data_IF_487913311519
#
_entry.id   IF_487913311519
#
_cell.length_a   1.000
_cell.length_b   1.000
_cell.length_c   1.000
_cell.angle_alpha   90.00
_cell.angle_beta   90.00
_cell.angle_gamma   90.00
#
_symmetry.space_group_name_H-M   'P 1'
#
loop_
_entity.id
_entity.type
_entity.pdbx_description
1 polymer ?
#
# COMPACT_ATOMS: atom_id res chain seq x y z
N UNK A 1 8.47 -7.41 -23.11
CA UNK A 1 7.57 -8.66 -22.50
C UNK A 1 7.72 -8.90 -21.16
N UNK A 2 9.31 -8.43 -20.63
CA UNK A 2 9.99 -8.50 -19.04
C UNK A 2 9.36 -7.27 -18.36
N UNK A 3 8.58 -6.44 -19.14
CA UNK A 3 8.50 -4.92 -18.50
C UNK A 3 6.91 -5.80 -17.66
N UNK A 4 5.92 -6.17 -18.68
CA UNK A 4 4.28 -6.94 -18.22
C UNK A 4 5.17 -7.84 -17.27
N UNK A 5 6.42 -8.46 -16.43
CA UNK A 5 6.32 -9.49 -15.70
C UNK A 5 6.67 -8.49 -14.16
N UNK A 6 7.34 -7.56 -14.44
CA UNK A 6 6.95 -6.76 -13.21
C UNK A 6 5.73 -6.05 -12.82
N UNK A 7 5.18 -5.35 -13.18
CA UNK A 7 3.39 -5.35 -13.35
C UNK A 7 2.75 -6.88 -12.87
N UNK A 8 3.35 -8.18 -13.11
CA UNK A 8 2.89 -9.23 -12.69
C UNK A 8 3.15 -9.99 -11.47
N UNK A 9 4.07 -9.21 -10.44
CA UNK A 9 4.63 -9.27 -9.36
C UNK A 9 4.45 -8.04 -8.29
N UNK A 10 4.42 -6.59 -8.76
CA UNK A 10 4.20 -5.61 -8.09
C UNK A 10 3.67 -6.15 -6.24
N UNK A 11 4.60 -6.25 -5.36
CA UNK A 11 3.95 -5.89 -4.13
C UNK A 11 3.63 -7.46 -3.65
N UNK A 12 3.88 -8.45 -4.52
CA UNK A 12 3.68 -10.22 -4.25
C UNK A 12 5.24 -10.64 -3.92
N UNK A 13 5.10 -11.71 -2.93
CA UNK A 13 6.42 -12.07 -2.92
C UNK A 13 5.82 -13.59 -3.78
N UNK A 14 5.97 -13.50 -4.92
CA UNK A 14 6.31 -14.54 -6.19
C UNK A 14 7.04 -13.76 -7.04
N UNK A 15 7.73 -15.04 -7.91
CA UNK A 15 8.09 -14.99 -9.51
C UNK A 15 7.26 -14.66 -10.23
N UNK A 16 7.17 -14.50 -11.48
CA UNK A 16 6.08 -14.34 -12.40
C UNK A 16 6.09 -15.48 -13.35
N UNK A 17 6.59 -16.92 -12.89
CA UNK A 17 6.24 -18.18 -13.03
C UNK A 17 5.16 -18.95 -12.78
N UNK A 18 5.44 -18.35 -10.85
CA UNK A 18 4.05 -19.00 -9.94
C UNK A 18 2.73 -18.61 -10.51
N UNK A 19 1.72 -19.72 -10.43
CA UNK A 19 0.50 -19.54 -10.44
C UNK A 19 -0.17 -18.38 -9.79
N UNK A 20 -1.03 -17.85 -10.36
CA UNK A 20 -1.68 -16.41 -9.59
C UNK A 20 -1.33 -15.20 -9.78
N UNK A 21 0.05 -14.82 -10.60
CA UNK A 21 0.87 -14.15 -10.74
C UNK A 21 -0.17 -12.58 -12.20
N UNK A 22 -0.76 -13.74 -12.94
CA UNK A 22 -1.74 -13.52 -14.00
C UNK A 22 -2.83 -12.30 -13.39
N UNK A 23 -3.09 -12.75 -12.21
CA UNK A 23 -4.35 -11.77 -11.15
C UNK A 23 -3.77 -10.49 -11.12
N UNK A 24 -2.14 -10.79 -10.51
CA UNK A 24 -1.66 -9.17 -10.09
C UNK A 24 -1.71 -8.24 -11.68
N UNK A 25 -1.12 -9.10 -12.45
CA UNK A 25 -0.88 -8.29 -13.72
C UNK A 25 -1.98 -7.53 -14.55
N UNK A 26 -3.39 -8.23 -14.20
CA UNK A 26 -4.52 -8.17 -14.12
C UNK A 26 -5.26 -7.18 -13.67
N UNK A 27 -4.87 -7.28 -12.32
CA UNK A 27 -5.13 -5.77 -10.98
C UNK A 27 -4.76 -4.74 -11.63
N UNK A 28 -3.53 -4.70 -11.79
CA UNK A 28 -2.74 -3.26 -12.16
C UNK A 28 -2.67 -2.64 -14.01
N UNK A 29 -3.57 -3.27 -14.54
CA UNK A 29 -4.33 -2.83 -16.22
C UNK A 29 -5.14 -3.02 -16.07
N UNK A 30 -6.31 -2.99 -15.12
CA UNK A 30 -7.94 -3.28 -15.21
C UNK A 30 -8.44 -1.50 -14.65
N UNK A 31 -7.29 -0.69 -14.35
CA UNK A 31 -7.60 0.55 -13.74
C UNK A 31 -7.79 1.46 -14.72
N UNK A 32 -8.75 2.03 -14.59
CA UNK A 32 -9.30 3.40 -15.50
C UNK A 32 -8.26 4.65 -14.58
N UNK A 33 -8.59 5.74 -15.72
CA UNK A 33 -7.93 7.03 -15.02
C UNK A 33 -8.33 7.92 -16.27
N UNK A 34 -9.29 8.92 -16.00
CA UNK A 34 -10.71 9.79 -16.37
C UNK A 34 -11.08 9.03 -17.85
N UNK A 35 -11.57 8.01 -17.86
CA UNK A 35 -11.82 7.36 -18.96
C UNK A 35 -11.15 6.37 -19.59
N UNK A 36 -9.93 6.27 -19.83
CA UNK A 36 -8.93 6.00 -20.37
C UNK A 36 -8.38 4.25 -19.61
N UNK A 37 -8.71 3.33 -20.17
CA UNK A 37 -8.46 2.06 -19.31
C UNK A 37 -7.12 1.17 -19.61
N UNK A 38 -6.34 0.89 -18.81
CA UNK A 38 -5.29 0.71 -18.39
C UNK A 38 -3.88 0.87 -18.08
N UNK A 39 -4.29 2.73 -17.98
CA UNK A 39 -3.09 3.97 -17.60
C UNK A 39 -3.09 4.23 -16.39
N UNK A 40 -1.84 4.68 -16.18
CA UNK A 40 -1.41 5.23 -14.87
C UNK A 40 -1.71 6.99 -15.42
N UNK A 41 -1.82 7.55 -14.37
CA UNK A 41 -2.06 9.09 -14.16
C UNK A 41 -1.18 9.60 -13.08
N UNK A 42 -0.44 10.46 -13.41
CA UNK A 42 0.33 11.45 -12.21
C UNK A 42 -0.62 12.21 -12.00
N UNK A 43 -0.86 12.89 -10.66
CA UNK A 43 -1.80 13.73 -10.32
C UNK A 43 -0.78 14.80 -9.93
N UNK A 44 -1.42 16.20 -10.74
CA UNK A 44 -0.60 17.15 -9.96
C UNK A 44 -0.80 17.93 -8.91
N UNK A 45 0.40 18.34 -8.26
CA UNK A 45 1.19 18.20 -6.88
C UNK A 45 1.23 17.21 -6.40
N UNK A 46 1.32 15.75 -7.09
CA UNK A 46 1.75 14.60 -5.97
C UNK A 46 0.40 14.00 -5.81
N UNK A 47 0.74 12.93 -5.33
CA UNK A 47 -0.19 11.74 -4.85
C UNK A 47 -1.30 12.71 -3.67
N UNK A 48 -0.44 13.54 -2.66
CA UNK A 48 -0.66 14.45 -1.43
C UNK A 48 -2.12 15.28 -1.81
N UNK A 49 -2.10 15.68 -3.02
CA UNK A 49 -3.46 16.30 -3.46
C UNK A 49 -4.54 15.68 -3.38
N UNK A 50 -4.96 14.12 -3.89
CA UNK A 50 -6.09 13.08 -4.15
C UNK A 50 -6.45 13.87 -2.41
N UNK A 51 -5.41 12.94 -1.86
CA UNK A 51 -5.63 12.80 -0.25
C UNK A 51 -6.15 14.13 0.71
N UNK A 52 -5.71 15.19 0.17
CA UNK A 52 -6.39 16.52 1.12
C UNK A 52 -7.20 16.93 -0.08
N UNK A 53 -7.75 16.79 -1.32
CA UNK A 53 -8.90 17.18 -1.84
C UNK A 53 -9.95 15.94 -1.18
N UNK A 54 -9.78 14.78 -0.99
CA UNK A 54 -11.14 14.30 -0.33
C UNK A 54 -11.27 14.45 1.02
N UNK A 55 -10.33 15.69 2.08
CA UNK A 55 -10.35 15.68 3.04
C UNK A 55 -11.10 17.26 3.18
N UNK A 56 -11.02 17.70 1.96
CA UNK A 56 -11.75 19.15 1.79
C UNK A 56 -13.15 18.79 1.81
N UNK A 57 -13.32 17.91 0.34
CA UNK A 57 -14.28 17.71 0.37
C UNK A 57 -15.51 16.77 1.90
N UNK A 58 -14.46 15.65 2.56
CA UNK A 58 -15.33 15.59 3.87
C UNK A 58 -15.74 16.66 4.56
N UNK A 59 -14.73 17.41 4.84
CA UNK A 59 -14.96 18.81 5.87
C UNK A 59 -15.86 19.68 5.04
N UNK A 60 -16.16 19.78 4.06
CA UNK A 60 -17.18 20.73 3.40
C UNK A 60 -18.38 20.19 3.11
N UNK A 61 -18.65 18.68 3.65
CA UNK A 61 -19.92 17.73 3.84
C UNK A 61 -19.64 17.59 5.67
N UNK A 62 -19.52 18.54 6.27
CA UNK A 62 -19.52 18.48 7.87
C UNK A 62 -18.54 17.18 8.33
N UNK A 63 -17.69 17.02 7.90
CA UNK A 63 -16.81 15.75 8.58
C UNK A 63 -15.81 16.64 9.36
N UNK A 64 -15.83 16.17 10.47
CA UNK A 64 -14.40 16.67 11.53
C UNK A 64 -13.21 15.99 11.06
N UNK A 65 -11.99 16.04 10.90
CA UNK A 65 -10.87 15.08 10.60
C UNK A 65 -9.65 15.48 11.90
N UNK A 66 -9.08 14.73 12.30
CA UNK A 66 -8.71 14.44 13.40
C UNK A 66 -7.62 13.74 13.34
N UNK A 67 -5.93 14.73 13.06
CA UNK A 67 -4.68 14.45 12.82
C UNK A 67 -4.10 14.04 14.00
N UNK A 68 -2.66 13.64 13.91
CA UNK A 68 -2.32 13.14 15.30
C UNK A 68 -3.17 12.78 16.29
N UNK A 69 -4.25 11.67 15.84
CA UNK A 69 -4.86 11.45 17.08
C UNK A 69 -4.59 9.92 16.77
N UNK A 70 -3.83 8.94 17.33
CA UNK A 70 -3.78 7.34 17.33
C UNK A 70 -4.88 6.89 17.75
N UNK A 71 -5.77 5.42 17.40
CA UNK A 71 -6.56 4.92 17.72
C UNK A 71 -6.01 4.03 19.07
N UNK A 72 -6.30 3.73 19.64
CA UNK A 72 -5.91 2.81 20.60
C UNK A 72 -6.43 1.96 20.56
N UNK A 73 -8.01 1.85 20.84
CA UNK A 73 -8.60 0.80 20.82
C UNK A 73 -10.20 1.19 20.44
N UNK A 74 -10.99 0.17 19.46
CA UNK A 74 -12.22 0.28 19.11
C UNK A 74 -13.14 -0.41 20.71
N UNK A 75 -14.40 0.46 21.01
CA UNK A 75 -14.95 0.20 22.00
C UNK A 75 -16.05 -0.75 21.69
N UNK A 76 -16.31 -2.14 22.12
CA UNK A 76 -17.28 -3.18 22.54
C UNK A 76 -18.13 -2.80 23.58
N UNK A 77 -19.42 -3.44 23.70
CA UNK A 77 -20.50 -3.66 24.13
C UNK A 77 -21.44 -4.43 23.34
N UNK A 78 -21.80 -5.90 24.03
CA UNK A 78 -22.66 -6.87 23.92
C UNK A 78 -22.46 -7.04 22.36
N UNK A 79 -21.23 -7.54 21.97
CA UNK A 79 -21.10 -7.60 20.18
C UNK A 79 -21.27 -6.60 19.23
N UNK A 80 -21.50 -5.09 20.07
CA UNK A 80 -21.54 -3.86 19.14
C UNK A 80 -20.44 -2.97 19.09
N UNK A 81 -20.13 -2.39 18.02
CA UNK A 81 -19.59 -1.08 18.52
C UNK A 81 -20.37 0.25 18.83
N UNK A 82 -19.12 0.33 19.76
CA UNK A 82 -19.85 1.65 20.33
C UNK A 82 -19.05 3.21 20.39
N UNK A 83 -17.79 2.89 19.99
CA UNK A 83 -16.69 4.15 19.50
C UNK A 83 -15.34 3.78 19.55
N UNK A 84 -14.50 4.53 19.63
CA UNK A 84 -13.20 4.16 19.71
C UNK A 84 -12.56 5.04 20.79
N UNK A 85 -11.80 4.84 21.40
CA UNK A 85 -10.71 5.36 22.87
C UNK A 85 -9.27 5.84 21.69
N UNK A 86 -8.93 6.72 21.83
CA UNK A 86 -7.60 7.57 21.62
C UNK A 86 -6.14 6.96 22.32
N UNK A 87 -5.15 7.18 21.79
CA UNK A 87 -4.07 6.87 22.88
C UNK A 87 -3.84 7.71 23.94
N UNK A 88 -4.67 9.19 23.93
CA UNK A 88 -4.45 10.24 25.10
C UNK A 88 -5.62 9.50 25.65
N UNK A 89 -6.31 8.29 25.78
CA UNK A 89 -7.54 7.99 26.84
C UNK A 89 -9.36 9.14 26.29
N UNK A 90 -8.93 9.78 25.17
CA UNK A 90 -10.19 10.38 24.89
C UNK A 90 -11.13 9.17 24.25
N UNK A 91 -12.33 9.53 24.38
CA UNK A 91 -13.16 8.41 24.04
C UNK A 91 -14.62 9.27 23.01
N UNK A 92 -14.44 8.65 21.63
CA UNK A 92 -15.41 9.21 20.63
C UNK A 92 -16.15 8.11 20.50
N UNK A 93 -17.82 8.30 20.79
CA UNK A 93 -18.91 7.71 20.70
C UNK A 93 -19.67 7.76 19.27
N UNK A 94 -19.55 6.23 18.53
CA UNK A 94 -20.22 6.45 17.29
C UNK A 94 -21.44 4.96 17.61
N UNK A 95 -21.76 4.86 17.18
CA UNK A 95 -22.96 3.77 16.83
C UNK A 95 -22.06 2.77 15.27
N UNK A 96 -21.60 3.27 14.81
CA UNK A 96 -20.45 2.49 13.47
C UNK A 96 -19.53 3.42 13.30
N UNK A 97 -18.43 2.16 12.94
CA UNK A 97 -16.87 2.08 13.23
C UNK A 97 -16.73 1.76 11.82
N UNK A 98 -15.85 2.60 11.01
CA UNK A 98 -15.67 1.68 9.60
C UNK A 98 -14.00 1.78 9.98
N UNK A 99 -13.33 0.98 9.73
CA UNK A 99 -11.78 1.00 9.93
C UNK A 99 -11.34 0.87 8.32
N UNK A 100 -10.21 1.85 7.93
CA UNK A 100 -9.25 1.90 7.06
C UNK A 100 -7.90 0.96 7.19
N UNK A 101 -8.23 0.62 8.31
CA UNK A 101 -6.53 0.14 8.84
C UNK A 101 -6.78 -1.67 8.52
N UNK A 102 -5.48 -2.49 7.87
CA UNK A 102 -5.63 -3.56 8.22
C UNK A 102 -6.35 -4.56 8.63
N UNK A 103 -6.87 -5.53 8.55
CA UNK A 103 -7.13 -6.76 9.03
C UNK A 103 -6.71 -7.15 10.97
N UNK A 104 -4.72 -7.27 10.31
CA UNK A 104 -4.42 -7.52 11.91
C UNK A 104 -4.49 -6.55 12.76
N UNK A 105 -4.14 -4.95 12.33
CA UNK A 105 -4.13 -4.10 12.99
C UNK A 105 -5.68 -4.17 13.19
N UNK A 106 -6.43 -3.88 12.65
CA UNK A 106 -8.24 -3.97 13.16
C UNK A 106 -8.54 -4.86 14.43
N UNK A 107 -8.23 -6.00 13.72
CA UNK A 107 -8.74 -7.39 15.16
C UNK A 107 -7.76 -7.71 15.72
N UNK A 108 -6.27 -7.97 15.74
CA UNK A 108 -5.75 -7.91 16.52
C UNK A 108 -5.18 -6.74 17.37
N UNK A 109 -5.12 -5.84 17.13
CA UNK A 109 -4.75 -4.60 18.02
C UNK A 109 -5.05 -4.05 18.27
N UNK A 110 -6.36 -3.08 17.36
CA UNK A 110 -7.69 -2.41 18.05
C UNK A 110 -8.37 -3.31 18.76
N UNK A 111 -9.12 -4.29 19.04
CA UNK A 111 -9.84 -5.24 19.57
C UNK A 111 -9.16 -6.27 20.51
N UNK A 112 -9.93 -6.11 21.48
CA UNK A 112 -9.98 -7.59 22.05
C UNK A 112 -10.21 -8.91 21.85
N UNK A 113 -9.70 -9.70 21.11
CA UNK A 113 -9.55 -10.85 20.54
C UNK A 113 -10.75 -11.67 21.25
N UNK A 114 -10.95 -11.73 22.54
CA UNK A 114 -12.25 -12.13 23.26
C UNK A 114 -13.55 -11.36 22.79
N UNK A 115 -13.49 -10.73 21.87
CA UNK A 115 -15.02 -9.99 21.32
C UNK A 115 -15.15 -10.82 20.17
N UNK A 116 -14.00 -11.69 19.64
CA UNK A 116 -14.19 -11.99 18.27
C UNK A 116 -14.52 -13.50 18.79
N UNK A 117 -15.26 -14.50 17.63
CA UNK A 117 -15.38 -15.62 17.37
C UNK A 117 -13.74 -16.32 17.18
N UNK A 118 -13.66 -17.47 17.52
CA UNK A 118 -12.36 -18.00 17.94
C UNK A 118 -11.94 -18.45 16.30
N UNK A 119 -12.76 -18.88 15.28
CA UNK A 119 -12.32 -19.41 14.32
C UNK A 119 -11.96 -17.83 12.96
N UNK A 120 -12.56 -16.80 13.31
CA UNK A 120 -12.62 -15.56 13.01
C UNK A 120 -11.17 -15.33 12.68
N UNK A 121 -10.90 -15.57 14.54
CA UNK A 121 -9.84 -14.86 14.82
C UNK A 121 -8.12 -15.63 14.58
N UNK A 122 -8.45 -16.94 14.45
CA UNK A 122 -7.44 -17.56 13.72
C UNK A 122 -7.14 -17.12 12.47
N UNK A 123 -8.11 -17.41 11.29
CA UNK A 123 -8.14 -17.33 9.91
C UNK A 123 -7.99 -15.54 9.74
N UNK A 124 -8.30 -14.55 10.47
CA UNK A 124 -6.93 -13.59 10.93
C UNK A 124 -5.78 -13.27 10.46
N UNK A 125 -5.31 -14.44 11.69
CA UNK A 125 -4.12 -14.80 12.37
C UNK A 125 -3.09 -15.48 10.90
N UNK A 126 -3.50 -15.74 10.36
CA UNK A 126 -3.73 -16.74 8.95
C UNK A 126 -3.23 -15.67 7.96
N UNK A 127 -4.00 -14.65 7.37
CA UNK A 127 -3.93 -13.67 6.42
C UNK A 127 -2.16 -13.32 6.19
N UNK A 128 -1.91 -13.88 5.47
CA UNK A 128 -0.55 -13.28 4.23
C UNK A 128 -0.32 -11.99 4.30
N UNK A 129 0.50 -11.51 5.37
CA UNK A 129 1.26 -9.93 4.78
C UNK A 129 2.47 -9.88 3.84
N UNK A 130 2.72 -10.92 3.53
CA UNK A 130 4.39 -10.98 3.05
C UNK A 130 4.26 -9.81 2.22
N UNK A 131 5.06 -9.15 1.74
CA UNK A 131 5.25 -8.20 0.56
C UNK A 131 6.77 -7.79 0.47
N UNK A 132 7.42 -7.83 -0.44
CA UNK A 132 9.04 -7.46 -0.74
C UNK A 132 9.43 -6.30 -1.18
N UNK A 133 8.66 -5.42 -0.83
CA UNK A 133 8.47 -3.97 -1.42
C UNK A 133 9.69 -2.77 -0.34
N UNK A 134 10.27 -2.42 -1.17
CA UNK A 134 10.60 -1.19 -0.77
C UNK A 134 11.29 0.18 -1.14
N UNK A 135 10.61 1.18 -0.95
CA UNK A 135 10.90 2.36 -1.70
C UNK A 135 11.81 3.73 -0.76
N UNK A 136 12.18 3.78 -2.21
CA UNK A 136 13.64 4.54 -2.34
C UNK A 136 13.07 6.22 -3.08
N UNK A 137 12.55 7.25 -2.55
CA UNK A 137 12.71 8.68 -3.05
C UNK A 137 14.17 9.26 -2.75
N UNK A 138 14.32 9.71 -4.60
CA UNK A 138 15.40 10.96 -4.73
C UNK A 138 15.43 12.10 -5.15
N UNK A 139 16.07 12.69 -4.59
CA UNK A 139 15.94 14.21 -4.78
C UNK A 139 17.14 14.22 -5.64
N UNK A 140 17.65 14.92 -6.90
CA UNK A 140 18.33 15.22 -8.13
C UNK A 140 18.02 16.13 -8.57
N UNK A 141 19.52 16.68 -8.37
CA UNK A 141 20.34 17.80 -9.35
C UNK A 141 20.37 17.97 -10.11
N UNK A 142 20.04 16.95 -11.57
CA UNK A 142 19.72 16.58 -12.57
C UNK A 142 19.26 15.29 -12.61
N UNK A 143 18.68 15.24 -14.61
CA UNK A 143 17.87 14.08 -14.68
C UNK A 143 18.97 12.39 -15.10
N UNK A 144 18.66 11.32 -14.80
CA UNK A 144 19.51 10.33 -15.06
C UNK A 144 19.87 10.56 -16.62
N UNK A 145 21.00 10.68 -16.93
CA UNK A 145 21.75 10.06 -18.16
C UNK A 145 21.88 9.42 -18.74
N UNK A 146 20.80 8.37 -19.27
CA UNK A 146 20.41 7.45 -19.77
C UNK A 146 21.43 7.04 -21.13
N UNK A 147 22.56 6.19 -21.05
CA UNK A 147 23.71 5.63 -22.43
C UNK A 147 22.27 5.10 -23.75
N UNK A 148 21.64 4.32 -23.27
CA UNK A 148 20.80 3.70 -24.60
C UNK A 148 19.83 5.30 -25.01
N UNK A 149 19.72 5.85 -24.39
CA UNK A 149 18.83 7.35 -24.79
C UNK A 149 19.47 8.33 -24.42
N UNK A 150 20.58 8.97 -24.78
CA UNK A 150 21.39 9.57 -24.13
C UNK A 150 20.71 11.22 -24.34
N UNK A 151 20.64 12.52 -23.08
CA UNK A 151 19.96 13.80 -22.80
C UNK A 151 19.98 13.85 -21.76
N UNK A 152 20.39 14.83 -21.06
CA UNK A 152 20.63 15.54 -19.50
C UNK A 152 19.42 16.80 -19.56
N UNK A 153 18.50 16.50 -20.07
CA UNK A 153 17.32 17.46 -19.90
C UNK A 153 15.92 16.81 -19.85
N UNK A 154 14.74 17.09 -19.26
CA UNK A 154 13.37 16.01 -18.75
C UNK A 154 13.23 15.68 -20.98
N UNK A 155 12.84 14.69 -20.85
CA UNK A 155 12.41 14.11 -22.34
C UNK A 155 11.59 12.83 -22.38
N UNK A 156 11.29 12.33 -23.54
CA UNK A 156 10.45 11.05 -23.29
C UNK A 156 10.81 9.81 -22.15
N UNK A 157 12.06 9.54 -22.38
CA UNK A 157 12.44 8.48 -21.62
C UNK A 157 12.46 8.56 -19.64
N UNK A 158 11.89 10.01 -19.62
CA UNK A 158 12.06 10.47 -18.07
C UNK A 158 10.71 10.65 -17.89
N UNK A 159 9.31 10.70 -18.71
CA UNK A 159 8.10 10.96 -18.83
C UNK A 159 7.30 9.28 -18.55
N UNK A 160 7.81 8.54 -18.64
CA UNK A 160 7.23 6.79 -18.28
C UNK A 160 8.08 6.47 -17.06
N UNK A 161 7.12 5.34 -16.80
CA UNK A 161 7.90 4.15 -15.93
C UNK A 161 9.42 3.21 -16.27
N UNK A 162 10.38 3.70 -15.69
CA UNK A 162 11.97 3.19 -15.76
C UNK A 162 11.96 1.79 -15.59
N UNK A 163 11.93 0.85 -16.23
CA UNK A 163 12.37 -0.92 -15.29
C UNK A 163 13.61 -1.19 -15.82
N UNK A 164 14.32 -1.93 -14.48
CA UNK A 164 15.48 -2.44 -14.70
C UNK A 164 15.17 -3.83 -14.21
N UNK A 165 15.28 -4.37 -14.98
CA UNK A 165 14.85 -5.95 -14.72
C UNK A 165 15.44 -6.56 -16.17
N UNK A 166 16.44 -6.52 -16.55
CA UNK A 166 16.84 -7.20 -18.17
C UNK A 166 16.20 -8.50 -18.72
N UNK A 167 15.76 -9.64 -17.79
CA UNK A 167 15.36 -10.66 -18.13
C UNK A 167 14.42 -11.14 -17.05
N UNK A 168 13.72 -12.58 -17.64
CA UNK A 168 12.97 -13.14 -16.91
C UNK A 168 13.43 -13.93 -16.22
N UNK A 169 14.58 -14.33 -16.04
CA UNK A 169 16.05 -15.16 -14.89
C UNK A 169 16.16 -14.39 -14.09
N UNK A 170 16.69 -13.04 -14.71
CA UNK A 170 16.80 -11.74 -13.69
C UNK A 170 16.15 -12.04 -12.41
N UNK A 171 14.75 -11.66 -12.90
CA UNK A 171 13.51 -11.70 -12.01
C UNK A 171 13.65 -13.19 -11.14
N UNK A 172 13.46 -14.25 -11.72
CA UNK A 172 13.56 -15.14 -11.04
C UNK A 172 14.42 -15.60 -10.05
N UNK A 173 16.24 -15.02 -10.39
CA UNK A 173 16.67 -15.08 -9.19
C UNK A 173 16.40 -14.48 -8.05
N UNK A 174 16.14 -12.74 -8.21
CA UNK A 174 15.69 -12.03 -7.83
C UNK A 174 14.90 -12.20 -6.11
N UNK A 175 13.93 -13.10 -6.86
CA UNK A 175 13.25 -13.59 -6.19
C UNK A 175 13.57 -15.09 -4.79
N UNK A 176 14.00 -15.43 -5.46
CA UNK A 176 14.92 -16.82 -5.11
C UNK A 176 15.70 -16.30 -3.95
N UNK A 177 16.21 -15.35 -3.81
CA UNK A 177 16.96 -14.77 -2.35
C UNK A 177 15.63 -14.28 -1.77
N UNK A 178 15.12 -13.37 -1.97
CA UNK A 178 13.77 -13.00 -1.16
C UNK A 178 13.16 -13.99 -0.27
N UNK A 179 12.94 -14.92 -1.01
CA UNK A 179 11.88 -16.43 -0.80
C UNK A 179 13.07 -16.77 0.51
N UNK A 180 13.80 -16.66 0.45
CA UNK A 180 14.88 -17.11 2.28
C UNK A 180 15.40 -15.82 2.51
N UNK A 181 14.60 -14.90 2.95
CA UNK A 181 14.62 -13.77 3.80
C UNK A 181 15.87 -13.14 3.30
N UNK A 182 16.76 -13.29 2.49
CA UNK A 182 18.15 -12.24 1.82
C UNK A 182 17.84 -11.30 0.34
N UNK A 183 17.68 -9.89 1.34
CA UNK A 183 17.44 -8.99 0.09
C UNK A 183 18.71 -9.14 -1.25
N UNK A 184 17.52 -8.86 -2.13
CA UNK A 184 18.24 -9.17 -3.50
C UNK A 184 19.48 -8.47 -3.88
N UNK A 185 20.61 -9.65 -4.46
CA UNK A 185 21.23 -9.05 -4.71
C UNK A 185 20.88 -7.86 -6.39
N UNK A 186 19.91 -8.42 -7.04
CA UNK A 186 19.92 -7.63 -8.71
C UNK A 186 18.22 -7.63 -8.06
N UNK A 187 17.74 -6.57 -7.09
CA UNK A 187 16.34 -6.47 -7.17
C UNK A 187 15.81 -5.76 -8.67
N UNK A 188 14.62 -5.73 -8.68
CA UNK A 188 13.80 -5.11 -10.12
C UNK A 188 13.52 -3.77 -9.24
N UNK A 189 13.85 -2.64 -9.91
CA UNK A 189 13.92 -1.07 -10.44
C UNK A 189 12.90 -0.80 -10.84
N UNK A 190 11.79 -0.25 -9.81
CA UNK A 190 11.00 0.67 -10.66
C UNK A 190 10.61 2.19 -10.60
N UNK A 191 11.24 2.80 -11.52
CA UNK A 191 11.45 4.45 -11.28
C UNK A 191 10.57 5.17 -11.85
N UNK A 192 10.28 6.29 -11.69
CA UNK A 192 9.73 7.38 -11.78
C UNK A 192 10.23 8.83 -11.91
N UNK A 193 9.97 9.75 -12.63
CA UNK A 193 10.31 10.89 -12.44
C UNK A 193 9.33 11.94 -12.05
N UNK A 194 8.02 12.34 -11.47
CA UNK A 194 7.20 12.89 -11.81
C UNK A 194 7.28 14.36 -11.92
N UNK A 195 8.18 14.82 -11.32
CA UNK A 195 8.95 16.66 -11.53
C UNK A 195 9.22 16.51 -13.03
N UNK A 196 9.09 15.66 -13.90
CA UNK A 196 9.25 15.87 -15.20
C UNK A 196 8.13 15.91 -15.77
N UNK A 197 7.16 15.37 -15.25
CA UNK A 197 5.96 15.73 -15.85
C UNK A 197 4.78 17.10 -15.31
N UNK A 198 5.34 17.13 -13.79
CA UNK A 198 4.36 18.15 -13.01
C UNK A 198 6.04 18.70 -12.24
N UNK A 199 6.34 20.24 -12.25
CA UNK A 199 7.40 21.30 -12.04
C UNK A 199 6.70 21.29 -10.61
N UNK A 200 5.67 21.04 -10.55
CA UNK A 200 5.32 21.82 -8.77
C UNK A 200 5.27 20.78 -7.51
N UNK A 201 6.22 19.53 -7.84
CA UNK A 201 6.70 18.54 -6.82
C UNK A 201 7.97 18.50 -6.68
N UNK A 202 9.04 19.46 -7.16
CA UNK A 202 10.37 19.49 -6.98
C UNK A 202 10.33 21.02 -7.08
N UNK A 203 11.69 21.27 -6.61
CA UNK A 203 12.63 23.16 -6.74
C UNK A 203 12.90 23.46 -8.31
N UNK A 204 12.76 24.28 -8.67
CA UNK A 204 13.44 24.23 -10.24
C UNK A 204 14.53 23.69 -9.89
N UNK A 205 15.03 23.54 -11.18
CA UNK A 205 16.15 22.82 -11.69
C UNK A 205 16.79 21.05 -11.20
N UNK A 206 15.90 21.01 -10.19
CA UNK A 206 15.55 19.76 -9.34
C UNK A 206 14.71 18.70 -9.84
N UNK A 207 15.26 17.51 -9.30
CA UNK A 207 13.91 16.69 -9.85
C UNK A 207 13.80 15.30 -8.78
N UNK A 208 12.67 14.96 -8.74
CA UNK A 208 12.17 13.85 -7.60
C UNK A 208 12.49 12.47 -8.28
N UNK A 209 12.84 11.38 -8.09
CA UNK A 209 12.70 10.01 -8.42
C UNK A 209 12.34 9.72 -7.28
N UNK A 210 11.23 8.77 -7.99
CA UNK A 210 10.65 7.87 -7.00
C UNK A 210 11.48 6.19 -7.50
N UNK A 211 11.91 5.49 -6.85
CA UNK A 211 11.79 3.81 -7.06
C UNK A 211 11.35 3.48 -6.32
N UNK A 212 10.12 2.47 -6.58
CA UNK A 212 9.82 1.20 -6.56
C UNK A 212 10.70 0.06 -6.69
N UNK A 213 11.20 -0.86 -5.44
CA UNK A 213 12.17 -1.65 -5.15
C UNK A 213 11.20 -3.65 -4.89
N UNK A 214 11.61 -3.87 -5.76
CA UNK A 214 11.32 -5.41 -5.37
C UNK A 214 12.39 -6.50 -4.94
N UNK A 215 11.69 -7.49 -4.13
CA UNK A 215 12.63 -8.33 -3.89
C UNK A 215 13.43 -7.46 -2.34
N UNK A 216 12.89 -7.29 -1.99
CA UNK A 216 13.28 -6.22 -0.31
C UNK A 216 12.08 -7.62 1.03
N UNK A 217 12.71 -8.13 1.52
CA UNK A 217 11.72 -9.50 1.77
C UNK A 217 11.21 -8.36 3.09
N UNK A 218 9.61 -8.97 3.61
CA UNK A 218 9.73 -8.10 5.19
C UNK A 218 10.23 -8.58 6.31
N UNK A 219 11.01 -10.28 6.53
CA UNK A 219 11.56 -10.53 7.17
C UNK A 219 12.99 -11.14 6.96
N UNK A 220 13.85 -10.46 7.49
CA UNK A 220 15.59 -10.80 7.01
C UNK A 220 15.90 -12.07 7.66
N UNK A 221 16.79 -12.74 6.94
CA UNK A 221 17.02 -14.15 7.46
C UNK A 221 18.32 -14.04 8.79
N UNK A 222 19.07 -12.79 8.27
CA UNK A 222 20.47 -12.13 9.33
C UNK A 222 20.17 -11.00 9.10
N UNK A 223 20.20 -10.29 10.23
CA UNK A 223 20.22 -8.48 10.77
C UNK A 223 18.59 -7.99 10.44
N UNK A 224 18.55 -6.92 10.59
CA UNK A 224 17.33 -6.11 10.12
C UNK A 224 17.10 -4.90 9.20
N UNK A 225 16.15 -4.46 9.28
CA UNK A 225 16.06 -3.76 8.09
C UNK A 225 16.81 -2.01 8.55
N UNK A 226 16.67 -2.32 10.15
CA UNK A 226 17.30 -0.83 10.43
C UNK A 226 18.75 -0.47 9.88
N UNK A 227 19.60 -1.87 9.80
CA UNK A 227 20.81 -2.19 10.03
C UNK A 227 21.32 -1.72 8.26
N UNK A 228 20.39 -2.91 7.12
CA UNK A 228 20.97 -2.90 5.98
C UNK A 228 20.22 -2.03 4.68
N UNK A 229 19.09 -1.54 5.27
CA UNK A 229 18.63 -0.30 4.22
C UNK A 229 19.45 0.36 3.56
N UNK A 230 20.27 1.05 3.78
CA UNK A 230 21.40 2.28 3.21
C UNK A 230 22.00 1.28 2.60
N UNK A 231 22.79 0.45 2.82
CA UNK A 231 23.84 -0.53 2.30
C UNK A 231 23.25 -0.97 0.84
N UNK A 232 21.42 -1.43 1.16
CA UNK A 232 20.71 -2.22 -0.38
C UNK A 232 20.20 -0.51 -1.30
N UNK A 233 20.18 -0.11 -0.57
CA UNK A 233 19.82 1.51 -1.59
C UNK A 233 20.89 1.97 -2.05
N UNK A 234 21.96 1.74 -1.91
CA UNK A 234 23.53 1.85 -2.20
C UNK A 234 23.38 0.85 -3.68
N UNK A 235 23.54 -0.43 -3.47
CA UNK A 235 23.24 -1.16 -4.47
C UNK A 235 22.21 -1.11 -5.51
N UNK A 236 21.08 -0.20 -5.47
CA UNK A 236 20.22 0.32 -6.12
C UNK A 236 20.51 1.15 -7.11
N UNK A 237 20.81 2.18 -6.39
CA UNK A 237 21.76 3.35 -7.17
C UNK A 237 22.68 2.44 -8.33
N UNK A 238 23.36 1.88 -7.31
CA UNK A 238 24.72 1.26 -8.50
C UNK A 238 24.51 0.38 -9.71
N UNK A 239 23.10 -0.26 -9.11
CA UNK A 239 22.57 -0.91 -10.68
C UNK A 239 22.00 -0.31 -12.01
N UNK A 240 21.42 0.89 -11.19
CA UNK A 240 20.96 1.92 -12.30
C UNK A 240 22.17 2.73 -12.78
N UNK A 241 23.29 3.28 -11.76
CA UNK A 241 24.48 3.57 -12.51
C UNK A 241 24.89 3.26 -13.98
N UNK A 242 24.57 1.80 -13.46
CA UNK A 242 24.80 0.89 -14.85
C UNK A 242 24.48 1.52 -16.06
N UNK A 243 23.29 2.05 -16.20
CA UNK A 243 22.19 2.18 -17.11
C UNK A 243 22.57 4.35 -17.55
N UNK A 244 22.44 4.84 -16.22
CA UNK A 244 22.64 5.84 -16.35
C UNK A 244 23.69 6.29 -15.34
N UNK A 245 25.13 6.32 -15.46
CA UNK A 245 26.19 6.64 -14.79
C UNK A 245 26.33 8.02 -13.97
N UNK A 246 25.66 9.27 -14.46
CA UNK A 246 25.32 10.80 -13.54
C UNK A 246 24.72 10.50 -12.80
N UNK A 247 24.18 9.16 -12.26
CA UNK A 247 23.16 9.49 -11.13
C UNK A 247 24.23 9.10 -9.80
N UNK A 248 25.29 8.81 -10.01
CA UNK A 248 26.63 8.86 -8.55
C UNK A 248 26.32 10.20 -8.14
N UNK A 249 26.85 11.22 -8.96
CA UNK A 249 26.95 12.84 -9.06
C UNK A 249 25.35 13.96 -8.65
N UNK A 250 24.38 13.07 -9.55
CA UNK A 250 23.42 13.99 -9.91
C UNK A 250 22.38 13.16 -7.83
N UNK A 251 22.26 12.76 -6.95
CA UNK A 251 21.77 12.68 -6.11
C UNK A 251 22.60 13.51 -5.02
N UNK A 252 21.01 14.47 -4.57
CA UNK A 252 20.94 15.70 -3.91
C UNK A 252 21.37 14.29 -2.15
N UNK A 253 19.69 13.76 -2.10
CA UNK A 253 19.67 13.65 -0.89
C UNK A 253 18.76 12.12 -1.07
N UNK A 254 18.30 11.54 -0.56
CA UNK A 254 17.54 10.17 -0.05
C UNK A 254 16.90 9.94 1.16
N UNK A 255 15.72 9.20 0.57
CA UNK A 255 14.72 8.70 2.01
C UNK A 255 14.49 7.25 1.39
N UNK A 256 15.07 6.27 2.40
CA UNK A 256 14.44 4.78 2.13
C UNK A 256 13.34 4.55 3.38
N UNK A 257 12.48 3.91 2.99
CA UNK A 257 11.24 3.08 3.53
C UNK A 257 11.49 1.35 2.99
N UNK A 258 12.02 1.00 3.69
CA UNK A 258 12.32 -0.42 3.87
C UNK A 258 10.50 -1.44 4.69
N UNK A 259 10.65 -2.12 4.11
CA UNK A 259 8.85 -3.06 4.57
C UNK A 259 8.32 -2.46 6.26
N UNK A 260 9.50 -3.01 7.31
CA UNK A 260 9.52 -2.28 8.31
C UNK A 260 9.61 -0.43 8.81
N UNK A 261 10.32 0.10 7.86
CA UNK A 261 9.41 1.35 8.13
C UNK A 261 8.01 2.07 7.63
N UNK A 262 7.65 1.03 6.69
CA UNK A 262 6.31 1.20 6.27
C UNK A 262 5.06 0.74 7.12
N UNK A 263 5.77 -0.18 7.70
CA UNK A 263 4.76 -1.00 8.95
C UNK A 263 4.87 -0.14 10.10
N UNK A 264 5.78 0.54 10.58
CA UNK A 264 6.22 1.46 11.42
C UNK A 264 5.22 3.05 11.43
N UNK A 265 5.54 3.78 10.05
CA UNK A 265 5.10 4.68 10.36
C UNK A 265 3.99 4.62 9.50
N UNK A 266 3.27 3.74 8.48
CA UNK A 266 1.69 3.45 7.71
C UNK A 266 0.84 2.86 8.59
N UNK A 267 1.39 1.94 9.38
CA UNK A 267 0.30 0.68 10.44
C UNK A 267 -0.05 -0.43 9.22
N UNK A 268 1.12 -0.35 8.24
CA UNK A 268 0.29 -1.37 7.25
C UNK A 268 1.43 -3.20 7.63
N UNK A 269 0.52 -3.83 7.66
CA UNK A 269 1.27 -4.83 8.54
C UNK A 269 2.09 -5.26 7.55
N UNK A 270 3.02 -5.87 8.06
CA UNK A 270 4.71 -6.75 7.20
C UNK A 270 4.79 -5.53 5.36
N UNK A 271 4.27 -4.67 6.22
CA UNK A 271 5.00 -3.22 4.79
C UNK A 271 4.12 -3.67 3.89
N UNK A 272 2.98 -4.27 3.90
CA UNK A 272 2.05 -4.68 2.63
C UNK A 272 1.40 -3.92 2.05
N UNK A 273 1.73 -2.86 1.15
CA UNK A 273 1.10 -1.73 0.27
C UNK A 273 -0.54 -2.38 0.23
N UNK A 274 -1.01 -3.36 -0.10
CA UNK A 274 -2.16 -3.90 -0.32
C UNK A 274 -2.67 -3.75 0.67
N UNK A 275 -2.42 -4.09 1.86
CA UNK A 275 -3.18 -4.47 3.26
C UNK A 275 -3.44 -6.16 3.24
N UNK A 276 -2.55 -7.15 3.19
CA UNK A 276 -2.56 -8.32 2.81
C UNK A 276 -2.38 -8.93 1.28
N UNK A 277 -1.71 -9.73 1.13
CA UNK A 277 -1.32 -10.67 0.04
C UNK A 277 -2.74 -10.35 -1.18
N UNK A 278 -2.49 -10.50 -2.52
CA UNK A 278 -3.18 -10.40 -3.92
C UNK A 278 -3.48 -11.69 -3.92
N UNK A 279 -2.71 -13.14 -3.62
CA UNK A 279 -3.07 -14.55 -3.97
C UNK A 279 -4.57 -14.88 -3.87
N UNK A 280 -4.62 -15.91 -4.94
CA UNK A 280 -6.00 -15.89 -5.46
C UNK A 280 -6.50 -16.65 -3.97
N UNK A 281 -6.08 -17.50 -3.02
CA UNK A 281 -6.65 -17.53 -1.54
C UNK A 281 -6.85 -16.58 -0.72
N UNK A 282 -6.59 -15.21 -1.31
CA UNK A 282 -7.07 -14.24 0.37
C UNK A 282 -7.65 -12.98 -0.83
N UNK A 283 -8.19 -13.06 -1.91
CA UNK A 283 -8.64 -12.06 -2.88
C UNK A 283 -10.93 -12.92 -3.23
N UNK A 284 -11.52 -11.86 -3.45
CA UNK A 284 -12.83 -12.21 -3.86
C UNK A 284 -13.64 -12.14 -2.82
N UNK A 285 -14.03 -13.50 -2.69
CA UNK A 285 -15.22 -14.03 -0.92
C UNK A 285 -13.64 -14.06 -0.07
N UNK A 286 -12.52 -14.60 -0.18
CA UNK A 286 -11.93 -15.07 0.83
C UNK A 286 -11.13 -13.79 1.46
N UNK A 287 -11.03 -12.22 1.11
CA UNK A 287 -11.30 -11.17 1.52
C UNK A 287 -11.92 -10.20 2.38
N UNK A 288 -11.84 -10.03 3.69
CA UNK A 288 -10.51 -10.30 4.32
C UNK A 288 -10.57 -12.10 4.48
N UNK A 289 -11.14 -12.34 5.25
CA UNK A 289 -11.64 -13.94 5.41
C UNK A 289 -12.86 -14.58 4.64
N UNK A 290 -13.00 -15.82 4.84
CA UNK A 290 -13.89 -16.53 4.24
C UNK A 290 -15.50 -16.08 4.74
N UNK A 291 -16.54 -15.65 4.71
CA UNK A 291 -18.12 -15.52 5.25
C UNK A 291 -17.96 -14.04 5.82
N UNK A 292 -16.49 -13.30 5.64
CA UNK A 292 -16.84 -12.01 6.21
C UNK A 292 -16.27 -10.76 4.59
N UNK A 293 -16.63 -10.90 3.78
CA UNK A 293 -16.24 -10.44 2.12
C UNK A 293 -17.16 -9.37 1.57
N UNK A 294 -18.33 -9.63 2.63
CA UNK A 294 -19.60 -8.21 2.41
C UNK A 294 -18.85 -7.11 3.36
N UNK A 295 -17.81 -6.36 3.59
CA UNK A 295 -17.45 -5.79 4.05
C UNK A 295 -17.59 -5.75 6.04
N UNK A 296 -18.65 -6.33 6.17
CA UNK A 296 -19.13 -6.72 7.91
C UNK A 296 -18.13 -7.25 8.64
N UNK A 297 -18.35 -6.93 9.80
CA UNK A 297 -17.50 -7.91 10.58
C UNK A 297 -18.36 -8.89 11.75
N UNK A 298 -17.64 -9.79 12.83
CA UNK A 298 -18.35 -10.16 13.53
C UNK A 298 -19.56 -9.75 14.59
N UNK A 299 -18.23 -7.50 15.01
CA UNK A 299 -18.75 -7.26 15.88
C UNK A 299 -19.99 -6.15 14.70
N UNK A 300 -21.32 -5.95 15.45
CA UNK A 300 -21.83 -5.27 14.52
C UNK A 300 -21.95 -3.97 14.75
N UNK A 301 -22.00 -3.03 13.08
CA UNK A 301 -21.85 -1.77 13.53
C UNK A 301 -20.19 -1.56 13.37
N UNK A 302 -19.30 -2.71 13.10
CA UNK A 302 -17.84 -2.62 12.99
C UNK A 302 -17.40 -2.97 11.21
N UNK A 303 -17.20 -2.07 10.66
CA UNK A 303 -17.23 -2.63 8.99
C UNK A 303 -15.41 -2.28 8.45
N UNK A 304 -15.03 -3.16 7.89
CA UNK A 304 -13.70 -2.48 6.84
C UNK A 304 -14.04 -1.83 5.37
N UNK A 305 -13.17 -0.77 5.81
CA UNK A 305 -13.49 0.38 4.29
C UNK A 305 -12.32 0.39 3.58
N UNK A 306 -11.06 -0.44 3.76
CA UNK A 306 -9.81 -0.50 3.27
C UNK A 306 -9.31 -1.32 2.23
N UNK A 307 -8.00 -1.02 2.10
CA UNK A 307 -7.62 -2.31 1.21
C UNK A 307 -7.61 -3.89 1.49
N UNK A 308 -7.78 -3.61 2.44
CA UNK A 308 -7.68 -5.03 3.67
C UNK A 308 -9.38 -6.09 2.63
N UNK A 309 -10.38 -5.36 2.04
CA UNK A 309 -11.74 -5.41 1.49
C UNK A 309 -11.50 -5.75 0.10
N UNK A 310 -12.13 -7.07 -0.23
CA UNK A 310 -12.48 -6.22 -2.12
C UNK A 310 -12.58 -4.94 -2.31
N UNK A 311 -12.40 -4.67 -4.02
CA UNK A 311 -11.33 -5.42 -4.98
C UNK A 311 -9.91 -5.64 -4.23
N UNK A 312 -9.34 -4.93 -3.23
CA UNK A 312 -7.64 -4.98 -2.94
C UNK A 312 -7.25 -3.88 -2.76
N UNK A 313 -5.86 -3.59 -2.92
CA UNK A 313 -5.23 -1.65 -2.85
C UNK A 313 -5.20 -1.41 -4.16
N UNK A 314 -4.40 -0.74 -4.00
CA UNK A 314 -4.37 0.57 -5.15
C UNK A 314 -5.17 1.88 -5.02
N UNK A 315 -5.21 2.98 -5.48
CA UNK A 315 -6.11 3.82 -5.07
C UNK A 315 -7.54 4.20 -6.25
N UNK A 316 -7.88 3.27 -6.49
CA UNK A 316 -8.97 3.14 -6.74
C UNK A 316 -11.02 3.40 -6.33
N UNK A 317 -10.43 3.91 -4.85
CA UNK A 317 -11.48 3.91 -3.74
C UNK A 317 -12.56 2.95 -4.09
N UNK A 318 -12.47 2.19 -4.19
CA UNK A 318 -13.82 1.11 -4.47
C UNK A 318 -14.29 0.32 -2.87
N UNK A 319 -13.16 -0.26 -2.53
CA UNK A 319 -13.38 -0.63 -1.21
C UNK A 319 -14.05 0.26 0.26
N UNK A 320 -13.50 1.47 0.07
CA UNK A 320 -14.15 2.54 0.38
C UNK A 320 -15.78 2.76 -0.02
N UNK A 321 -15.82 3.07 -1.20
CA UNK A 321 -17.13 3.36 -1.55
C UNK A 321 -18.13 1.81 -1.24
N UNK A 322 -17.56 0.92 -1.42
CA UNK A 322 -18.66 -0.24 -1.29
C UNK A 322 -19.03 -0.70 0.29
N UNK A 323 -18.36 -0.25 1.27
CA UNK A 323 -18.48 -0.55 2.58
C UNK A 323 -18.75 0.69 2.92
N UNK A 324 -19.07 1.76 2.64
CA UNK A 324 -19.82 2.76 2.42
C UNK A 324 -21.13 2.15 1.91
N UNK A 325 -21.63 1.89 0.76
CA UNK A 325 -23.02 1.62 0.64
C UNK A 325 -23.43 0.58 1.30
N UNK A 326 -22.78 -0.40 2.05
CA UNK A 326 -23.07 -1.83 3.26
C UNK A 326 -23.65 -1.12 4.16
N UNK A 327 -22.97 0.39 4.91
CA UNK A 327 -23.21 0.49 6.28
C UNK A 327 -24.53 1.36 6.23
N UNK A 328 -24.41 2.63 4.87
CA UNK A 328 -26.36 2.45 4.72
C UNK A 328 -27.20 1.89 4.45
N UNK A 329 -26.92 0.53 3.97
CA UNK A 329 -27.98 -0.25 4.14
C UNK A 329 -28.16 -0.87 5.16
N UNK A 330 -27.53 -0.89 6.02
CA UNK A 330 -27.79 -1.72 7.22
C UNK A 330 -28.13 -0.47 8.38
N UNK A 331 -28.12 0.57 7.91
CA UNK A 331 -28.37 2.39 9.04
C UNK A 331 -29.76 2.02 9.65
N UNK A 332 -30.69 1.22 9.18
CA UNK A 332 -32.04 1.03 9.45
C UNK A 332 -32.14 -0.18 10.82
N UNK A 333 -31.14 -1.32 10.53
CA UNK A 333 -30.97 -2.00 11.57
C UNK A 333 -29.95 -1.86 12.60
N UNK A 334 -28.99 -0.92 12.49
CA UNK A 334 -28.13 -0.37 13.37
C UNK A 334 -29.09 1.00 14.45
N UNK A 335 -30.14 1.66 14.14
CA UNK A 335 -30.87 2.41 14.14
C UNK A 335 -32.08 1.93 15.22
N UNK A 336 -32.56 1.04 14.34
CA UNK A 336 -33.81 0.37 15.04
C UNK A 336 -33.95 0.12 16.97
N UNK A 337 -32.73 -0.93 17.15
CA UNK A 337 -32.88 -1.46 18.36
C UNK A 337 -32.56 -0.46 19.52
N UNK A 338 -32.36 0.51 19.45
CA UNK A 338 -32.19 2.36 20.59
C UNK A 338 -33.78 2.75 20.94
N UNK A 339 -34.46 2.33 20.36
CA UNK A 339 -35.68 2.66 20.64
C UNK A 339 -36.17 2.11 21.39
N UNK A 340 -36.05 0.31 21.86
CA UNK A 340 -36.54 -0.41 22.55
C UNK A 340 -35.89 -0.18 23.91
N UNK A 341 -35.17 0.79 24.47
CA UNK A 341 -34.18 0.52 26.12
C UNK A 341 -34.72 1.55 26.47
N UNK A 342 -35.49 2.79 25.92
CA UNK A 342 -36.04 4.07 27.14
C UNK A 342 -37.45 4.02 27.22
N UNK A 343 -37.60 3.17 28.13
CA UNK A 343 -39.01 2.97 28.65
C UNK A 343 -39.11 2.36 29.72
#
# INVERSE_FOLDING_TARGET
KVTLATDAIIGAMASPSMPGTAYVLFHHVMGECNGVRGVWGYVRGGMGGISNALAAAARHHGAEVRTQAPVARILVHEGQARGVALADGTEINASVVASNADANVTFLKLLDTRELPAEFTAAVRAIDYTSPSLKINVALSEVPDFQALPGNQPGPQHHGTIHISPTFDYIERAYDQAKYGQPSAAPILECTLPSTVDPTVAPPGQHLMSMFVQYAPTNLSVGSWDEVKEGFADRCLEILAEYAPNIRRAVIDRQVLSPLDIERRYGLTGGNIFQGAMTLGQLFFLRPVPGYADYRTPIRGLYLCGAATHPGGGVMGACGYNAAREILRDRKRIFARRGEGVA
#
